data_IF_405050965912
#
_entry.id   IF_405050965912
#
_cell.length_a   1.000
_cell.length_b   1.000
_cell.length_c   1.000
_cell.angle_alpha   90.00
_cell.angle_beta   90.00
_cell.angle_gamma   90.00
#
_symmetry.space_group_name_H-M   'P 1'
#
loop_
_entity.id
_entity.type
_entity.pdbx_description
1 polymer ?
#
# COMPACT_ATOMS: atom_id res chain seq x y z
N UNK A 1 54.82 12.92 -30.58
CA UNK A 1 52.97 12.85 -30.92
C UNK A 1 52.67 11.73 -30.27
N UNK A 2 51.76 12.31 -29.25
CA UNK A 2 51.09 10.84 -28.38
C UNK A 2 49.85 10.54 -29.49
N UNK A 3 49.53 8.97 -29.45
CA UNK A 3 48.93 8.45 -30.83
C UNK A 3 46.97 8.73 -29.99
N UNK A 4 46.38 9.48 -30.23
CA UNK A 4 45.37 9.96 -30.08
C UNK A 4 43.95 9.66 -30.69
N UNK A 5 44.44 8.54 -31.24
CA UNK A 5 43.63 7.30 -32.27
C UNK A 5 43.92 6.20 -31.60
N UNK A 6 44.46 6.03 -30.49
CA UNK A 6 44.54 4.45 -29.34
C UNK A 6 43.58 4.94 -28.06
N UNK A 7 43.93 6.34 -27.73
CA UNK A 7 42.45 6.70 -26.83
C UNK A 7 40.97 6.99 -27.09
N UNK A 8 40.72 7.60 -28.35
CA UNK A 8 39.63 7.39 -29.10
C UNK A 8 38.90 6.35 -29.12
N UNK A 9 39.71 4.88 -29.00
CA UNK A 9 39.09 3.68 -29.24
C UNK A 9 38.96 2.71 -28.43
N UNK A 10 39.51 3.40 -27.24
CA UNK A 10 39.65 2.84 -25.71
C UNK A 10 38.72 3.21 -24.86
N UNK A 11 38.07 4.73 -25.12
CA UNK A 11 37.14 5.40 -24.37
C UNK A 11 35.58 4.78 -24.22
N UNK A 12 35.30 4.00 -25.57
CA UNK A 12 33.93 3.82 -25.90
C UNK A 12 33.83 2.20 -25.50
N UNK A 13 34.96 1.77 -25.20
CA UNK A 13 35.24 0.29 -24.65
C UNK A 13 35.21 0.42 -23.23
N UNK A 14 36.10 1.03 -22.21
CA UNK A 14 35.55 1.58 -20.97
C UNK A 14 34.56 1.92 -20.78
N UNK A 15 33.78 2.79 -21.33
CA UNK A 15 32.58 3.10 -21.18
C UNK A 15 31.22 2.13 -21.23
N UNK A 16 31.77 1.33 -22.51
CA UNK A 16 30.68 -0.28 -22.18
C UNK A 16 30.96 -0.81 -21.33
N UNK A 17 32.48 -1.28 -20.69
CA UNK A 17 32.95 -2.11 -19.15
C UNK A 17 31.96 -1.51 -18.50
N UNK A 18 31.89 -0.19 -18.36
CA UNK A 18 31.12 0.49 -16.51
C UNK A 18 29.79 0.53 -17.03
N UNK A 19 29.56 0.68 -18.09
CA UNK A 19 27.76 0.25 -18.02
C UNK A 19 27.39 -0.81 -17.73
N UNK A 20 28.16 -2.26 -18.20
CA UNK A 20 28.05 -4.21 -18.17
C UNK A 20 28.42 -3.65 -16.23
N UNK A 21 29.23 -3.01 -15.97
CA UNK A 21 29.39 -3.31 -14.32
C UNK A 21 28.80 -2.53 -13.27
N UNK A 22 27.54 -1.14 -13.75
CA UNK A 22 26.36 -1.00 -13.37
C UNK A 22 25.58 -1.94 -13.04
N UNK A 23 25.70 -2.75 -11.90
CA UNK A 23 24.66 -3.38 -11.17
C UNK A 23 23.62 -2.37 -11.06
N UNK A 24 22.26 -2.95 -11.44
CA UNK A 24 20.87 -1.90 -11.17
C UNK A 24 20.43 -2.37 -9.86
N UNK A 25 20.89 -2.07 -8.83
CA UNK A 25 20.31 -2.62 -7.53
C UNK A 25 18.69 -2.84 -8.01
N UNK A 26 18.02 -3.49 -8.22
CA UNK A 26 16.53 -3.86 -8.77
C UNK A 26 16.20 -4.31 -6.93
N UNK A 27 15.70 -3.35 -5.92
CA UNK A 27 15.06 -3.66 -4.83
C UNK A 27 13.68 -3.48 -5.50
N UNK A 28 13.02 -4.81 -5.59
CA UNK A 28 11.83 -4.84 -5.47
C UNK A 28 11.13 -5.67 -4.46
N UNK A 29 9.75 -5.55 -3.99
CA UNK A 29 9.31 -6.12 -2.87
C UNK A 29 7.90 -5.92 -3.15
N UNK A 30 7.27 -6.09 -2.22
CA UNK A 30 5.92 -5.70 -1.86
C UNK A 30 5.38 -5.37 -0.27
N UNK A 31 4.66 -4.47 -0.25
CA UNK A 31 4.20 -4.28 1.16
C UNK A 31 2.86 -4.81 1.31
N UNK A 32 2.55 -5.36 2.21
CA UNK A 32 1.28 -5.99 2.63
C UNK A 32 0.80 -5.66 4.05
N UNK A 33 -0.36 -5.23 3.36
CA UNK A 33 -1.96 -5.30 4.43
C UNK A 33 -2.78 -6.57 4.48
N UNK A 34 -2.97 -6.35 5.76
CA UNK A 34 -3.96 -7.48 5.98
C UNK A 34 -4.84 -7.30 7.17
N UNK A 35 -6.24 -7.45 6.67
CA UNK A 35 -6.99 -6.69 7.54
C UNK A 35 -7.49 -8.16 8.25
N UNK A 36 -7.95 -7.85 9.63
CA UNK A 36 -8.56 -8.77 10.78
C UNK A 36 -9.88 -8.63 11.00
N UNK A 37 -10.20 -7.29 11.33
CA UNK A 37 -11.97 -7.35 11.46
C UNK A 37 -12.50 -5.70 11.14
N UNK A 38 -13.61 -5.13 11.21
CA UNK A 38 -14.29 -4.28 10.64
C UNK A 38 -15.46 -3.95 11.71
N UNK A 39 -15.96 -2.92 12.63
CA UNK A 39 -16.80 -2.39 13.25
C UNK A 39 -17.02 -1.13 13.02
N UNK A 40 -18.42 -1.27 12.14
CA UNK A 40 -19.22 0.26 11.82
C UNK A 40 -20.73 -0.20 12.31
N UNK A 41 -20.95 -0.59 13.94
CA UNK A 41 -22.26 -1.06 13.98
C UNK A 41 -23.57 0.48 14.46
N UNK A 42 -22.90 1.36 13.70
CA UNK A 42 -24.42 2.18 12.98
C UNK A 42 -24.58 2.56 11.60
N UNK A 43 -23.35 1.42 10.93
CA UNK A 43 -23.76 1.67 9.52
C UNK A 43 -23.93 3.06 8.65
N UNK A 44 -23.06 4.14 9.54
CA UNK A 44 -22.68 5.15 9.05
C UNK A 44 -21.57 5.73 8.34
N UNK A 45 -21.48 6.52 7.69
CA UNK A 45 -20.24 7.31 6.53
C UNK A 45 -19.58 8.26 7.77
N UNK A 46 -18.64 9.08 6.90
CA UNK A 46 -17.39 9.57 7.64
C UNK A 46 -18.06 11.08 8.26
N UNK A 47 -19.14 11.50 6.99
CA UNK A 47 -19.54 12.70 7.07
C UNK A 47 -21.38 12.38 8.02
N UNK A 48 -21.45 11.38 8.36
CA UNK A 48 -22.63 10.89 9.48
C UNK A 48 -23.82 10.45 9.14
N UNK A 49 -23.92 10.55 7.55
CA UNK A 49 -24.87 10.38 6.64
C UNK A 49 -25.15 7.96 7.00
N UNK A 50 -26.37 7.68 6.56
CA UNK A 50 -26.54 6.71 6.76
C UNK A 50 -25.62 6.21 5.69
N UNK A 51 -25.05 4.44 5.09
CA UNK A 51 -24.71 4.17 3.86
C UNK A 51 -25.42 4.18 3.12
N UNK A 52 -26.59 3.19 3.30
CA UNK A 52 -28.14 3.15 2.70
C UNK A 52 -29.22 3.64 3.11
N UNK A 53 -29.98 3.96 2.69
CA UNK A 53 -31.50 4.51 3.09
C UNK A 53 -31.41 6.05 3.60
N UNK A 54 -32.64 6.17 4.77
CA UNK A 54 -33.05 7.33 5.43
C UNK A 54 -32.88 6.96 6.78
N UNK A 55 -32.33 7.46 8.11
CA UNK A 55 -32.54 7.33 9.33
C UNK A 55 -33.75 6.86 9.80
N UNK A 56 -33.88 6.00 10.37
CA UNK A 56 -35.10 5.51 11.23
C UNK A 56 -36.02 6.77 11.67
N UNK A 57 -36.79 7.24 11.63
CA UNK A 57 -38.12 8.33 12.08
C UNK A 57 -38.29 8.25 13.49
N UNK A 58 -37.72 6.95 14.45
CA UNK A 58 -38.56 6.81 15.69
C UNK A 58 -37.30 6.76 16.22
N UNK A 59 -36.16 6.01 16.06
CA UNK A 59 -35.06 5.47 16.81
C UNK A 59 -33.28 6.59 16.67
N UNK A 60 -33.74 7.42 15.29
CA UNK A 60 -33.06 8.21 14.36
C UNK A 60 -31.70 7.31 14.35
N UNK A 61 -31.83 5.78 14.12
CA UNK A 61 -30.68 4.85 13.39
C UNK A 61 -30.45 4.55 11.79
N UNK A 62 -29.36 3.83 11.69
CA UNK A 62 -29.51 3.96 10.36
C UNK A 62 -30.92 2.40 10.15
N UNK A 63 -31.12 2.39 8.95
CA UNK A 63 -32.12 1.30 8.97
C UNK A 63 -31.21 -0.16 8.20
N UNK A 64 -32.46 -0.95 8.44
CA UNK A 64 -31.57 -2.67 8.75
C UNK A 64 -30.57 -2.83 7.25
N UNK A 65 -30.11 -1.96 6.67
CA UNK A 65 -29.16 -2.15 4.95
C UNK A 65 -27.82 -1.87 5.92
N UNK A 66 -27.34 -2.63 5.25
CA UNK A 66 -25.80 -2.96 5.46
C UNK A 66 -24.91 -2.28 4.52
N UNK A 67 -23.81 -1.33 4.93
CA UNK A 67 -22.54 -0.77 3.91
C UNK A 67 -21.90 -2.22 3.01
N UNK A 68 -21.54 -1.61 2.15
CA UNK A 68 -20.95 -2.44 1.14
C UNK A 68 -19.39 -2.09 1.50
N UNK A 69 -18.69 -2.97 2.20
CA UNK A 69 -17.65 -2.26 2.92
C UNK A 69 -16.33 -2.77 2.09
N UNK A 70 -15.59 -1.84 1.36
CA UNK A 70 -13.95 -2.30 0.94
C UNK A 70 -12.79 -1.35 1.38
N UNK A 71 -11.61 -2.15 1.17
CA UNK A 71 -10.72 -0.90 1.44
C UNK A 71 -9.66 -0.63 0.83
N UNK A 72 -9.08 0.48 0.90
CA UNK A 72 -8.31 1.20 -0.13
C UNK A 72 -6.84 1.44 0.69
N UNK A 73 -5.66 0.85 0.77
CA UNK A 73 -4.68 1.30 0.94
C UNK A 73 -3.64 2.33 0.00
N UNK A 74 -2.89 3.18 0.49
CA UNK A 74 -2.07 4.19 -0.04
C UNK A 74 -1.00 4.50 0.57
N UNK A 75 0.19 4.51 0.05
CA UNK A 75 1.34 4.20 0.51
C UNK A 75 2.28 5.50 -0.09
N UNK A 76 2.46 6.53 0.55
CA UNK A 76 3.34 7.98 0.57
C UNK A 76 4.78 8.01 1.39
N UNK A 77 5.01 8.86 0.99
CA UNK A 77 6.63 9.42 1.93
C UNK A 77 6.01 9.85 3.40
N UNK A 78 6.51 9.33 4.01
CA UNK A 78 6.80 10.15 5.10
C UNK A 78 6.86 11.59 5.02
N UNK A 79 5.89 12.70 5.68
CA UNK A 79 6.04 13.86 6.16
C UNK A 79 5.57 14.20 7.43
N UNK A 80 6.64 15.36 7.88
CA UNK A 80 6.65 15.57 9.57
C UNK A 80 4.76 16.36 9.43
N UNK A 81 4.62 17.20 8.47
CA UNK A 81 2.75 17.37 8.38
C UNK A 81 2.53 16.67 6.89
N UNK A 82 1.13 16.56 7.71
CA UNK A 82 0.20 14.92 6.87
C UNK A 82 -0.29 16.00 5.65
N UNK A 83 -0.49 16.29 4.24
CA UNK A 83 -1.07 16.73 3.36
C UNK A 83 -1.60 15.37 2.96
N UNK A 84 -3.27 15.43 3.35
CA UNK A 84 -4.15 14.43 2.86
C UNK A 84 -4.66 14.22 1.30
N UNK A 85 -3.56 15.37 0.49
CA UNK A 85 -4.38 15.31 -1.04
C UNK A 85 -3.12 14.91 -2.07
N UNK A 86 -1.84 14.83 -1.54
CA UNK A 86 -1.20 14.01 -2.33
C UNK A 86 -1.05 12.73 -2.56
N UNK A 87 -0.58 12.64 -3.63
CA UNK A 87 -0.77 11.00 -4.71
C UNK A 87 0.13 9.82 -3.82
N UNK A 88 -0.17 8.87 -4.15
CA UNK A 88 0.43 7.34 -3.36
C UNK A 88 1.52 6.95 -4.30
N UNK A 89 2.56 8.20 -3.68
CA UNK A 89 3.76 7.74 -4.73
C UNK A 89 4.45 6.25 -4.56
N UNK A 90 4.37 5.57 -3.51
CA UNK A 90 4.96 4.16 -3.20
C UNK A 90 4.10 3.79 -3.81
N UNK A 91 2.73 3.62 -3.97
CA UNK A 91 1.60 2.99 -4.60
C UNK A 91 0.32 2.75 -4.17
N UNK A 92 -0.77 2.05 -4.03
CA UNK A 92 -1.95 1.60 -3.25
C UNK A 92 -2.40 0.48 -4.30
N UNK A 93 -3.59 -0.13 -3.31
CA UNK A 93 -4.03 -1.35 -3.30
C UNK A 93 -5.39 -1.44 -3.08
N UNK A 94 -6.20 -2.08 -3.60
CA UNK A 94 -7.32 -2.02 -2.92
C UNK A 94 -8.38 -3.68 -2.93
N UNK A 95 -9.05 -3.79 -2.01
CA UNK A 95 -10.14 -4.98 -2.08
C UNK A 95 -11.21 -5.02 -2.63
N UNK A 96 -11.73 -6.31 -2.96
CA UNK A 96 -13.21 -6.06 -3.29
C UNK A 96 -14.14 -5.89 -2.62
N UNK A 97 -15.22 -5.93 -2.33
CA UNK A 97 -16.55 -5.91 -0.90
C UNK A 97 -16.32 -7.01 -0.38
N UNK A 98 -15.90 -6.76 0.76
CA UNK A 98 -15.49 -7.88 2.39
C UNK A 98 -16.79 -8.38 2.74
N UNK A 99 -17.32 -7.49 3.38
CA UNK A 99 -18.68 -7.79 3.70
C UNK A 99 -19.18 -6.54 4.03
N UNK A 100 -20.47 -6.57 5.21
CA UNK A 100 -21.48 -5.40 5.83
C UNK A 100 -20.84 -4.61 6.37
N UNK A 101 -21.63 -4.40 7.97
CA UNK A 101 -21.35 -3.29 8.52
C UNK A 101 -19.91 -3.21 9.70
N UNK A 102 -20.19 -4.91 10.08
CA UNK A 102 -19.47 -5.60 10.85
C UNK A 102 -19.28 -6.94 10.65
N UNK A 103 -17.54 -7.02 10.14
CA UNK A 103 -17.49 -8.67 10.21
C UNK A 103 -15.73 -9.13 10.77
N UNK A 104 -14.93 -10.22 10.80
CA UNK A 104 -13.70 -10.35 10.99
C UNK A 104 -13.66 -11.66 9.57
N UNK A 105 -12.28 -11.95 9.60
CA UNK A 105 -11.77 -12.23 8.51
C UNK A 105 -11.03 -13.14 8.60
N UNK A 106 -11.23 -13.26 10.24
CA UNK A 106 -10.37 -14.65 11.13
C UNK A 106 -11.09 -16.13 10.75
N UNK A 107 -10.35 -17.04 10.42
CA UNK A 107 -10.61 -18.36 9.95
C UNK A 107 -11.74 -18.80 10.63
N UNK A 108 -12.62 -19.24 10.71
CA UNK A 108 -13.74 -20.08 11.26
C UNK A 108 -12.86 -21.37 11.97
N UNK A 109 -11.93 -22.35 10.71
CA UNK A 109 -11.86 -23.38 11.10
C UNK A 109 -10.22 -23.44 12.09
N UNK A 110 -9.75 -21.86 11.89
CA UNK A 110 -8.28 -21.48 12.56
C UNK A 110 -7.99 -20.52 12.81
N UNK A 111 -8.26 -19.94 14.49
CA UNK A 111 -8.48 -18.01 14.32
C UNK A 111 -6.78 -18.09 14.00
N UNK A 112 -6.12 -18.72 14.30
CA UNK A 112 -4.57 -18.17 14.12
C UNK A 112 -4.29 -17.57 12.51
N UNK A 113 -5.53 -18.44 11.57
CA UNK A 113 -5.10 -18.41 9.56
C UNK A 113 -6.49 -16.62 9.91
N UNK A 114 -5.85 -16.17 9.07
CA UNK A 114 -6.53 -14.69 8.36
C UNK A 114 -6.94 -14.95 7.09
N UNK A 115 -8.21 -14.54 6.62
CA UNK A 115 -8.38 -14.61 4.97
C UNK A 115 -7.86 -13.71 4.17
N UNK A 116 -7.58 -14.78 2.78
CA UNK A 116 -6.58 -13.98 1.70
C UNK A 116 -7.29 -12.72 1.28
N UNK A 117 -8.99 -12.78 0.91
CA UNK A 117 -10.00 -11.42 0.55
C UNK A 117 -9.11 -10.16 1.40
N UNK A 118 -8.80 -10.52 2.44
CA UNK A 118 -8.63 -9.25 3.61
C UNK A 118 -7.14 -8.81 3.27
N UNK A 119 -6.19 -9.51 2.50
CA UNK A 119 -4.82 -8.98 2.21
C UNK A 119 -4.93 -8.26 0.88
N UNK A 120 -3.85 -7.13 1.74
CA UNK A 120 -3.75 -5.99 -0.05
C UNK A 120 -1.93 -6.16 -0.06
N UNK A 121 -1.48 -6.36 -1.42
CA UNK A 121 -0.48 -6.23 -1.40
C UNK A 121 -0.10 -4.88 -2.54
N UNK A 122 0.53 -4.05 -2.27
CA UNK A 122 1.12 -2.83 -2.87
C UNK A 122 2.63 -2.80 -3.33
N UNK A 123 2.78 -3.39 -4.57
CA UNK A 123 3.98 -3.66 -4.83
C UNK A 123 4.59 -2.62 -5.16
N UNK A 124 6.60 -2.40 -4.85
CA UNK A 124 7.20 -1.20 -4.96
C UNK A 124 8.59 -2.08 -5.69
N UNK A 125 9.22 -1.08 -6.45
CA UNK A 125 10.35 -1.14 -7.65
C UNK A 125 11.91 -0.12 -7.25
N UNK A 126 11.30 0.40 -5.87
CA UNK A 126 12.27 1.34 -5.22
C UNK A 126 12.88 0.64 -3.80
N UNK A 127 14.09 1.13 -3.22
CA UNK A 127 14.94 0.97 -1.97
C UNK A 127 13.49 1.38 -1.39
N UNK A 128 13.04 -0.08 0.26
CA UNK A 128 12.35 0.72 0.67
C UNK A 128 13.18 1.80 2.04
N UNK A 129 12.11 2.79 1.79
CA UNK A 129 12.61 3.83 2.98
C UNK A 129 11.94 3.74 4.29
N UNK A 130 13.30 2.97 5.25
CA UNK A 130 13.22 2.96 6.62
C UNK A 130 13.38 4.53 7.30
N UNK A 131 12.50 4.52 7.48
CA UNK A 131 12.59 5.93 8.44
C UNK A 131 13.86 5.76 9.76
N UNK A 132 15.12 5.72 9.46
CA UNK A 132 16.11 5.55 10.99
C UNK A 132 15.97 6.08 11.68
N UNK A 133 15.35 5.53 12.99
CA UNK A 133 15.54 5.17 14.44
C UNK A 133 15.76 3.78 14.62
N UNK A 134 16.93 3.30 14.19
CA UNK A 134 17.41 2.30 14.79
C UNK A 134 16.88 0.70 13.71
N UNK A 135 18.21 0.96 12.48
CA UNK A 135 18.79 -0.57 12.00
C UNK A 135 19.88 -0.37 12.10
N UNK A 136 21.05 -0.52 13.66
CA UNK A 136 22.21 -0.36 13.44
C UNK A 136 22.16 -2.18 12.38
N UNK A 137 23.13 -2.85 11.28
CA UNK A 137 23.69 -3.91 11.03
C UNK A 137 24.64 -4.43 11.63
N UNK A 138 24.43 -5.50 12.48
CA UNK A 138 25.80 -6.28 13.14
C UNK A 138 25.41 -8.07 12.65
#
# INVERSE_FOLDING_TARGET
MWDRTRIRNRFPAVCLLLTLWTEVSRSTGYFEVQLISVENVNGELADGECCDGSRDSLDLRCTRDECDTYFRVCLKEYQAEVLHKRPCIYGSGYTQVLGGNTFSLKSKNNPNKLDEAGRILVPFQFAWPVSGDLFTPF
#
